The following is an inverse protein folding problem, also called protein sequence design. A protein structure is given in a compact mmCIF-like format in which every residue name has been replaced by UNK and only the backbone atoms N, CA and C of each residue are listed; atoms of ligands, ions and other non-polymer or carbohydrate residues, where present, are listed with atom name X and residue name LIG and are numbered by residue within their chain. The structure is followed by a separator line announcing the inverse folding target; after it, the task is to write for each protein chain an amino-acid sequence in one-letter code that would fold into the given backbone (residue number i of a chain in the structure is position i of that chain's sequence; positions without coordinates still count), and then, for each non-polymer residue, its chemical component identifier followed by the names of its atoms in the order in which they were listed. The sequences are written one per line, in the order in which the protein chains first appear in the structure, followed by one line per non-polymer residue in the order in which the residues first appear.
data_IF_010734831047
#
_entry.id   IF_010734831047
#
_cell.length_a   1.000
_cell.length_b   1.000
_cell.length_c   1.000
_cell.angle_alpha   90.00
_cell.angle_beta   90.00
_cell.angle_gamma   90.00
#
_symmetry.space_group_name_H-M   'P 1'
#
loop_
_entity.id
_entity.type
_entity.pdbx_description
1 polymer ?
#
# COMPACT_ATOMS: atom_id res chain seq x y z
N UNK A 1 0.08 -19.77 6.36
CA UNK A 1 1.05 -17.83 7.46
C UNK A 1 0.28 -17.25 7.51
N UNK A 2 0.01 -16.73 8.95
CA UNK A 2 -0.57 -15.39 9.52
C UNK A 2 -0.97 -13.96 8.37
N UNK A 3 -2.20 -13.72 8.28
CA UNK A 3 -2.15 -12.55 7.80
C UNK A 3 -1.72 -11.71 8.41
N UNK A 4 -1.06 -10.82 7.77
CA UNK A 4 -0.30 -9.64 7.90
C UNK A 4 -1.33 -8.57 8.53
N UNK A 5 -1.16 -7.74 9.89
CA UNK A 5 -1.85 -6.83 10.20
C UNK A 5 -1.64 -5.50 8.88
N UNK A 6 -2.54 -4.70 9.31
CA UNK A 6 -2.39 -3.04 8.51
C UNK A 6 -0.92 -2.66 8.93
N UNK A 7 -0.57 -2.07 10.24
CA UNK A 7 0.82 -1.39 10.67
C UNK A 7 1.72 -2.30 10.11
N UNK A 8 1.78 -4.12 10.43
CA UNK A 8 2.55 -4.81 9.69
C UNK A 8 2.79 -4.50 8.34
N UNK A 9 1.94 -4.41 7.76
CA UNK A 9 2.39 -4.10 6.32
C UNK A 9 2.67 -2.37 5.70
N UNK A 10 2.22 -1.97 6.50
CA UNK A 10 2.54 -0.20 6.43
C UNK A 10 3.80 -0.25 7.05
N UNK A 11 4.52 -0.94 7.71
CA UNK A 11 6.03 -1.00 8.24
C UNK A 11 6.96 -2.21 7.30
N UNK A 12 6.66 -2.96 6.68
CA UNK A 12 7.22 -3.44 5.72
C UNK A 12 7.67 -2.73 4.67
N UNK A 13 6.48 -2.43 3.95
CA UNK A 13 6.74 -1.47 2.90
C UNK A 13 7.64 -0.28 3.01
N UNK A 14 7.68 0.61 4.36
CA UNK A 14 8.41 1.60 4.62
C UNK A 14 9.65 0.95 4.61
N UNK A 15 10.04 0.11 5.87
CA UNK A 15 11.30 -0.55 6.09
C UNK A 15 12.10 -0.95 4.22
N UNK A 16 11.37 -1.12 3.42
CA UNK A 16 11.38 -1.92 1.62
C UNK A 16 11.98 -0.19 1.39
N UNK A 17 11.19 0.67 1.40
CA UNK A 17 11.53 1.99 0.95
C UNK A 17 12.79 2.88 1.60
N UNK A 18 12.77 2.42 2.99
CA UNK A 18 13.98 3.01 3.70
C UNK A 18 15.25 2.17 3.36
N UNK A 19 15.16 1.07 2.48
CA UNK A 19 16.76 1.08 1.86
C UNK A 19 16.88 0.80 0.79
N UNK A 20 15.69 1.35 0.21
CA UNK A 20 16.20 1.57 -1.67
C UNK A 20 16.31 3.20 -1.84
N UNK A 21 15.33 4.00 -0.91
CA UNK A 21 15.33 5.27 -1.37
C UNK A 21 15.24 6.19 0.04
N UNK A 22 15.74 6.41 0.92
CA UNK A 22 16.32 7.33 2.27
C UNK A 22 15.56 8.57 2.04
N UNK A 23 14.75 9.05 2.94
CA UNK A 23 13.93 10.25 3.23
C UNK A 23 12.64 10.28 1.94
N UNK A 24 12.25 8.82 1.87
CA UNK A 24 11.40 9.05 0.81
C UNK A 24 9.94 9.67 1.02
N UNK A 25 10.02 9.60 2.19
CA UNK A 25 8.52 10.23 2.88
C UNK A 25 8.24 11.75 3.07
N UNK A 26 9.69 12.47 2.28
CA UNK A 26 9.45 13.86 2.48
C UNK A 26 9.13 14.06 1.04
N UNK A 27 9.04 12.86 -0.09
CA UNK A 27 8.27 13.21 -1.59
C UNK A 27 7.37 12.96 -1.56
N UNK A 28 6.36 12.01 -0.52
CA UNK A 28 5.08 12.08 -0.57
C UNK A 28 4.18 13.03 -0.34
N UNK A 29 3.39 13.34 -1.05
CA UNK A 29 1.97 14.50 -1.17
C UNK A 29 1.19 13.09 0.04
N UNK A 30 0.76 14.44 0.95
CA UNK A 30 -0.23 13.60 1.58
C UNK A 30 -1.64 13.91 1.61
N UNK A 31 -1.52 15.03 0.73
CA UNK A 31 -3.16 15.38 0.16
C UNK A 31 -3.57 14.73 -1.22
N UNK A 32 -2.52 13.83 -1.56
CA UNK A 32 -2.42 12.86 -2.83
C UNK A 32 -2.56 11.65 -2.08
N UNK A 33 -2.22 11.34 -1.00
CA UNK A 33 -1.81 9.70 -1.10
C UNK A 33 -3.19 8.83 -1.09
N UNK A 34 -3.27 7.75 -1.71
CA UNK A 34 -4.48 6.79 -1.76
C UNK A 34 -3.66 5.54 -2.42
N UNK A 35 -3.68 4.44 -1.29
CA UNK A 35 -3.25 3.27 -1.63
C UNK A 35 -4.12 2.32 -2.91
N UNK A 36 -5.70 2.78 -3.15
CA UNK A 36 -6.24 1.79 -3.59
C UNK A 36 -6.10 3.39 -4.98
N UNK A 37 -5.46 3.99 -5.44
CA UNK A 37 -5.19 4.54 -6.50
C UNK A 37 -3.54 3.99 -6.48
N UNK A 38 -3.35 3.45 -7.49
CA UNK A 38 -1.92 3.01 -8.24
C UNK A 38 -1.01 4.19 -7.98
N UNK A 39 -1.61 4.75 -8.71
CA UNK A 39 -0.62 6.52 -9.01
C UNK A 39 -0.15 7.66 -7.40
N UNK A 40 -1.49 7.25 -6.88
CA UNK A 40 -1.61 7.89 -5.43
C UNK A 40 -0.84 7.36 -4.32
N UNK A 41 -0.54 5.53 -4.51
CA UNK A 41 0.17 5.02 -3.73
C UNK A 41 1.72 6.04 -3.30
N UNK A 42 2.67 5.05 -1.89
CA UNK A 42 3.67 5.86 -1.97
C UNK A 42 4.67 5.75 -3.35
N UNK A 43 4.58 4.17 -3.87
CA UNK A 43 4.89 4.20 -5.08
C UNK A 43 5.03 4.85 -6.22
N UNK A 44 3.51 4.79 -6.28
CA UNK A 44 3.18 5.45 -7.66
C UNK A 44 3.44 6.89 -7.33
N UNK A 45 3.49 7.55 -6.40
CA UNK A 45 3.99 8.94 -6.22
C UNK A 45 5.63 8.79 -6.17
N UNK A 46 6.47 8.15 -5.87
CA UNK A 46 7.63 8.06 -5.83
C UNK A 46 8.76 7.15 -7.25
N UNK A 47 7.47 6.95 -8.39
CA UNK A 47 7.96 6.54 -9.00
C UNK A 47 7.79 6.38 -10.57
N UNK A 48 5.85 7.20 -10.45
CA UNK A 48 5.39 7.36 -11.29
C UNK A 48 4.24 6.22 -11.96
N UNK A 49 4.55 4.52 -11.65
CA UNK A 49 3.70 3.63 -11.64
C UNK A 49 4.24 2.49 -11.13
N UNK A 50 3.71 1.68 -10.35
CA UNK A 50 4.03 0.23 -8.99
C UNK A 50 5.09 -0.35 -10.41
N UNK A 51 4.59 -0.58 -11.97
CA UNK A 51 5.55 -0.92 -12.99
C UNK A 51 6.59 -0.89 -13.26
N UNK A 52 7.19 0.53 -13.14
CA UNK A 52 8.04 1.74 -13.18
C UNK A 52 9.33 1.16 -11.75
N UNK A 53 8.73 0.58 -10.99
CA UNK A 53 9.62 0.09 -9.68
C UNK A 53 10.54 -0.55 -10.06
N UNK A 54 11.78 -0.35 -10.00
CA UNK A 54 13.13 -1.63 -9.65
C UNK A 54 12.41 -2.95 -9.84
N UNK A 55 12.58 -4.22 -10.66
CA UNK A 55 12.29 -5.25 -10.04
C UNK A 55 12.07 -5.91 -8.88
N UNK A 56 13.24 -5.81 -8.17
CA UNK A 56 12.91 -6.35 -6.41
C UNK A 56 12.32 -5.73 -5.52
N UNK A 57 11.69 -4.37 -5.84
CA UNK A 57 10.45 -3.78 -5.35
C UNK A 57 9.12 -4.42 -5.76
N UNK A 58 8.53 -4.30 -6.85
CA UNK A 58 7.62 -5.20 -7.24
C UNK A 58 7.49 -6.15 -6.67
N UNK A 59 8.63 -7.17 -6.39
CA UNK A 59 8.44 -8.42 -6.02
C UNK A 59 7.94 -9.25 -3.90
N UNK A 60 8.37 -7.81 -3.88
CA UNK A 60 8.06 -7.76 -2.46
C UNK A 60 6.89 -6.72 -1.69
N UNK A 61 6.76 -6.05 -2.64
CA UNK A 61 5.47 -5.08 -2.73
C UNK A 61 4.00 -5.87 -2.54
N UNK A 62 3.62 -6.71 -2.89
CA UNK A 62 2.85 -7.83 -2.53
C UNK A 62 2.64 -7.90 -0.75
N UNK A 63 3.31 -7.58 -0.02
CA UNK A 63 3.34 -7.34 1.11
C UNK A 63 3.26 -6.10 2.20
N UNK A 64 3.20 -5.40 1.28
CA UNK A 64 2.67 -3.85 1.96
C UNK A 64 1.91 -2.81 1.16
N UNK A 65 1.36 -3.09 -0.24
CA UNK A 65 1.30 -2.10 -0.67
C UNK A 65 -0.36 -2.86 -1.58
N UNK A 66 -0.32 -4.21 -2.04
CA UNK A 66 -1.11 -4.68 -2.35
C UNK A 66 -1.54 -6.29 -2.18
N UNK A 67 -3.19 -6.49 -2.20
CA UNK A 67 -3.26 -7.66 -2.38
C UNK A 67 -3.87 -8.26 -3.81
N UNK A 68 -3.18 -8.64 -4.51
CA UNK A 68 -4.06 -8.56 -6.02
C UNK A 68 -4.82 -9.96 -6.01
N UNK A 69 -4.58 -10.62 -4.56
CA UNK A 69 -4.43 -12.84 -4.34
C UNK A 69 -5.68 -12.54 -4.21
N UNK A 70 -7.12 -11.77 -3.94
CA UNK A 70 -8.58 -11.80 -3.30
C UNK A 70 -9.32 -12.04 -4.48
N UNK A 71 -8.97 -11.85 -6.02
CA UNK A 71 -9.79 -11.79 -6.75
C UNK A 71 -10.37 -13.31 -6.94
N UNK A 72 -11.98 -13.56 -6.54
CA UNK A 72 -12.92 -14.19 -6.58
C UNK A 72 -12.84 -15.08 -8.09
N UNK A 73 -12.18 -16.33 -7.79
CA UNK A 73 -11.59 -17.55 -8.85
C UNK A 73 -12.56 -17.68 -10.00
N UNK A 74 -12.24 -17.59 -11.18
CA UNK A 74 -12.96 -17.59 -12.72
C UNK A 74 -14.48 -18.47 -12.39
N UNK A 75 -14.53 -19.32 -11.15
CA UNK A 75 -15.77 -20.06 -11.30
C UNK A 75 -16.58 -19.51 -10.12
N UNK A 76 -16.36 -18.39 -9.43
CA UNK A 76 -17.42 -17.50 -8.00
C UNK A 76 -17.87 -16.44 -8.61
N UNK A 77 -17.93 -15.70 -9.93
CA UNK A 77 -17.91 -14.28 -10.39
C UNK A 77 -19.37 -14.09 -10.41
N UNK A 78 -20.27 -14.00 -9.63
CA UNK A 78 -21.32 -13.91 -9.42
C UNK A 78 -21.21 -11.84 -8.96
N UNK A 79 -22.45 -11.19 -9.33
CA UNK A 79 -22.48 -9.31 -9.23
C UNK A 79 -21.78 -9.29 -7.51
N UNK A 80 -22.74 -9.99 -6.87
CA UNK A 80 -22.68 -10.40 -5.43
C UNK A 80 -21.46 -10.40 -4.73
N UNK A 81 -20.98 -11.25 -5.57
CA UNK A 81 -18.99 -11.78 -5.06
C UNK A 81 -18.01 -10.83 -5.28
N UNK A 82 -18.46 -10.04 -6.51
CA UNK A 82 -17.61 -9.18 -7.04
C UNK A 82 -18.25 -7.77 -6.25
N UNK A 83 -19.00 -7.34 -6.04
CA UNK A 83 -19.36 -6.25 -5.03
C UNK A 83 -19.02 -6.54 -3.69
N UNK A 84 -19.23 -7.28 -2.92
CA UNK A 84 -18.69 -7.92 -1.58
C UNK A 84 -16.98 -8.11 -1.57
N UNK A 85 -16.52 -8.13 -2.71
CA UNK A 85 -14.64 -8.36 -2.56
C UNK A 85 -14.17 -7.15 -3.25
N UNK A 86 -14.96 -6.16 -3.69
CA UNK A 86 -14.37 -4.65 -4.25
C UNK A 86 -14.73 -4.17 -2.92
N UNK A 87 -15.79 -4.11 -2.05
CA UNK A 87 -15.94 -3.63 -0.50
C UNK A 87 -15.16 -3.92 -0.03
N UNK A 88 -14.34 -4.87 0.70
CA UNK A 88 -13.80 -5.70 1.32
C UNK A 88 -12.38 -4.51 1.04
N UNK A 89 -11.81 -4.82 -0.20
CA UNK A 89 -10.84 -4.40 -1.03
C UNK A 89 -10.79 -2.83 -0.38
N UNK A 90 -11.70 -2.06 -1.22
CA UNK A 90 -12.14 -0.02 -0.69
C UNK A 90 -11.67 0.06 1.22
N UNK A 91 -12.57 -1.07 2.31
CA UNK A 91 -12.26 -0.85 3.19
C UNK A 91 -10.87 -1.30 3.69
N UNK A 92 -10.05 -2.19 3.02
CA UNK A 92 -8.30 -2.75 3.47
C UNK A 92 -7.58 -1.19 2.50
N UNK A 93 -7.95 -0.79 2.18
CA UNK A 93 -7.09 0.31 1.17
C UNK A 93 -7.40 1.42 2.04
N UNK A 94 -8.66 2.23 2.35
CA UNK A 94 -8.78 2.56 3.44
C UNK A 94 -7.61 2.72 4.65
N UNK A 95 -7.95 1.87 5.16
CA UNK A 95 -7.04 1.70 6.19
C UNK A 95 -5.14 1.18 6.20
N UNK A 96 -5.57 1.09 5.20
CA UNK A 96 -3.47 1.15 4.69
C UNK A 96 -3.65 2.34 4.48
N UNK A 97 -4.41 3.25 3.97
CA UNK A 97 -4.13 4.89 3.49
C UNK A 97 -3.74 5.58 4.80
N UNK A 98 -4.59 5.77 5.72
CA UNK A 98 -4.19 5.83 6.92
C UNK A 98 -3.42 5.46 7.66
N UNK A 99 -2.80 4.44 7.57
CA UNK A 99 -1.67 3.49 7.79
C UNK A 99 -0.50 4.48 7.83
N UNK A 100 -0.34 4.59 6.46
CA UNK A 100 0.70 5.38 5.37
C UNK A 100 0.60 6.83 6.31
N UNK A 101 -0.51 7.37 5.71
CA UNK A 101 -0.56 9.09 6.57
C UNK A 101 -0.03 8.61 7.87
N UNK A 102 -0.30 8.06 9.07
CA UNK A 102 0.35 8.19 10.43
C UNK A 102 2.04 8.38 10.25
N UNK A 103 2.27 7.13 10.03
CA UNK A 103 4.01 6.78 9.14
C UNK A 103 4.51 7.39 8.99
N UNK A 104 4.19 8.53 8.03
CA UNK A 104 4.91 9.88 7.24
C UNK A 104 4.66 10.76 8.35
N UNK A 105 3.30 11.23 8.51
CA UNK A 105 3.56 12.29 9.82
C UNK A 105 4.54 12.14 11.06
N UNK A 106 4.69 10.85 11.80
CA UNK A 106 5.42 11.01 12.69
C UNK A 106 6.67 10.56 12.34
N UNK A 107 7.47 10.07 10.82
CA UNK A 107 8.54 10.44 10.59
C UNK A 107 8.98 11.84 10.40
N UNK A 108 7.69 12.61 9.83
CA UNK A 108 7.89 14.17 9.60
C UNK A 108 8.08 14.97 10.87
N UNK A 109 7.36 14.80 11.70
CA UNK A 109 7.27 15.25 13.62
C UNK A 109 8.38 14.73 14.39
N UNK A 110 9.66 14.11 13.58
CA UNK A 110 10.48 13.44 14.35
C UNK A 110 9.57 13.17 15.99
N UNK A 111 8.30 12.97 16.16
CA UNK A 111 8.22 11.93 17.40
C UNK A 111 7.55 10.49 16.79
N UNK A 112 8.14 9.44 17.63
CA UNK A 112 8.03 8.14 17.17
C UNK A 112 6.00 8.12 17.79
N UNK A 113 5.60 7.44 17.21
CA UNK A 113 3.83 7.36 17.61
C UNK A 113 3.88 6.31 19.19
#
# INVERSE_FOLDING_TARGET
MAELTIAQRVQAGADLLDRSWPDWWQLIDLDLLDVGAPECCPLGQLFGSWNEAPDGLAMDADRGFYRATQWPGVGDRTDAAVEKVDRAIRVEYAELTEGWRALIEERRSGVPA
#
